data_IF_699435210553
#
_entry.id   IF_699435210553
#
_cell.length_a   1.000
_cell.length_b   1.000
_cell.length_c   1.000
_cell.angle_alpha   90.00
_cell.angle_beta   90.00
_cell.angle_gamma   90.00
#
_symmetry.space_group_name_H-M   'P 1'
#
loop_
_entity.id
_entity.type
_entity.pdbx_description
1 polymer ?
#
# COMPACT_ATOMS: atom_id res chain seq x y z
N UNK A 1 16.26 -12.57 -2.35
CA UNK A 1 15.34 -11.45 -2.18
C UNK A 1 16.11 -10.38 -2.52
N UNK A 2 16.92 -9.93 -0.94
CA UNK A 2 17.80 -8.67 -0.67
C UNK A 2 18.91 -8.59 -1.74
N UNK A 3 19.56 -9.11 -2.35
CA UNK A 3 20.76 -9.41 -2.99
C UNK A 3 19.89 -8.88 -4.92
N UNK A 4 18.72 -9.60 -5.08
CA UNK A 4 18.65 -8.83 -6.50
C UNK A 4 17.82 -7.48 -6.29
N UNK A 5 17.37 -7.01 -5.25
CA UNK A 5 16.92 -5.62 -4.68
C UNK A 5 18.01 -5.07 -5.14
N UNK A 6 18.84 -5.44 -4.32
CA UNK A 6 20.31 -4.34 -4.10
C UNK A 6 20.88 -4.11 -5.49
N UNK A 7 21.16 -5.60 -6.22
CA UNK A 7 21.66 -5.25 -7.49
C UNK A 7 20.73 -4.78 -8.85
N UNK A 8 19.54 -4.68 -8.20
CA UNK A 8 18.72 -4.14 -9.41
C UNK A 8 18.30 -2.45 -9.22
N UNK A 9 18.86 -2.27 -7.67
CA UNK A 9 18.96 -0.68 -7.52
C UNK A 9 20.21 0.05 -7.94
N UNK A 10 21.34 -0.85 -7.77
CA UNK A 10 22.61 -0.51 -8.45
C UNK A 10 22.85 -0.21 -9.63
N UNK A 11 21.82 -1.00 -10.46
CA UNK A 11 21.55 -1.31 -11.75
C UNK A 11 21.06 0.31 -12.47
N UNK A 12 19.62 0.73 -11.35
CA UNK A 12 19.12 1.81 -11.87
C UNK A 12 19.77 3.32 -11.66
N UNK A 13 20.99 3.15 -10.81
CA UNK A 13 21.82 4.62 -10.64
C UNK A 13 22.86 3.95 -11.67
N UNK A 14 23.28 3.34 -11.98
CA UNK A 14 23.79 3.10 -13.33
C UNK A 14 23.47 3.61 -14.80
N UNK A 15 22.30 3.60 -14.78
CA UNK A 15 21.37 4.04 -16.06
C UNK A 15 21.48 5.70 -15.87
N UNK A 16 20.79 5.93 -14.70
CA UNK A 16 20.71 7.31 -14.68
C UNK A 16 22.16 8.33 -14.82
N UNK A 17 23.89 7.50 -14.07
CA UNK A 17 24.58 7.73 -14.62
C UNK A 17 24.62 8.30 -16.25
N UNK A 18 24.28 7.15 -17.02
CA UNK A 18 24.10 7.54 -18.06
C UNK A 18 23.56 7.95 -18.65
N UNK A 19 22.53 8.79 -18.20
CA UNK A 19 21.79 9.48 -18.81
C UNK A 19 20.46 9.46 -19.20
N UNK A 20 20.06 8.44 -18.73
CA UNK A 20 18.58 7.14 -19.13
C UNK A 20 17.26 8.27 -18.18
N UNK A 21 16.62 8.40 -18.88
CA UNK A 21 15.65 8.90 -17.83
C UNK A 21 14.91 8.39 -17.20
N UNK A 22 14.49 9.00 -15.56
CA UNK A 22 14.27 8.20 -14.63
C UNK A 22 12.80 7.39 -14.37
N UNK A 23 11.97 7.80 -15.62
CA UNK A 23 10.60 6.60 -15.76
C UNK A 23 11.10 5.72 -16.67
N UNK A 24 12.06 5.67 -17.30
CA UNK A 24 12.53 4.57 -18.34
C UNK A 24 13.64 3.48 -16.91
N UNK A 25 14.42 4.24 -16.41
CA UNK A 25 15.45 3.37 -15.57
C UNK A 25 13.89 2.36 -14.74
N UNK A 26 13.56 3.29 -14.06
CA UNK A 26 12.89 2.47 -12.75
C UNK A 26 11.75 1.18 -13.21
N UNK A 27 11.89 0.79 -14.63
CA UNK A 27 11.35 -0.44 -14.43
C UNK A 27 12.18 -1.57 -14.59
N UNK A 28 13.41 -1.35 -14.09
CA UNK A 28 14.44 -2.40 -13.82
C UNK A 28 13.91 -2.83 -11.95
N UNK A 29 13.19 -1.81 -11.01
CA UNK A 29 12.88 -1.85 -9.89
C UNK A 29 12.21 -2.82 -9.64
N UNK A 30 11.87 -4.05 -9.07
CA UNK A 30 10.92 -4.50 -8.21
C UNK A 30 9.91 -3.82 -7.76
N UNK A 31 8.32 -4.53 -7.58
CA UNK A 31 7.23 -4.52 -7.22
C UNK A 31 7.47 -4.11 -6.04
N UNK A 32 8.76 -4.46 -4.69
CA UNK A 32 8.63 -4.44 -3.65
C UNK A 32 9.39 -3.07 -3.38
N UNK A 33 9.16 -2.28 -4.12
CA UNK A 33 9.81 -0.81 -4.12
C UNK A 33 9.17 -0.06 -2.94
N UNK A 34 9.25 0.91 -1.78
CA UNK A 34 8.42 1.55 -1.20
C UNK A 34 7.75 2.75 -1.79
N UNK A 35 6.56 2.83 -1.72
CA UNK A 35 6.12 4.10 -2.23
C UNK A 35 5.38 5.04 -1.02
N UNK A 36 4.96 5.97 -1.53
CA UNK A 36 3.85 6.87 -0.41
C UNK A 36 3.12 7.24 -1.19
N UNK A 37 1.81 6.93 -1.19
CA UNK A 37 0.73 7.58 -0.92
C UNK A 37 0.08 8.04 -0.26
N UNK A 38 -1.07 9.52 -0.63
CA UNK A 38 -1.73 10.67 -0.43
C UNK A 38 -2.89 9.98 -0.69
N UNK A 39 -3.96 10.07 0.22
CA UNK A 39 -5.27 9.52 0.12
C UNK A 39 -6.30 10.11 0.88
N UNK A 40 -7.34 10.52 0.34
CA UNK A 40 -8.72 11.17 0.72
C UNK A 40 -9.69 10.05 0.69
N UNK A 41 -10.55 9.44 1.87
CA UNK A 41 -11.09 8.36 1.83
C UNK A 41 -12.39 8.86 2.49
N UNK A 42 -14.56 8.94 2.43
CA UNK A 42 -14.86 9.45 2.96
C UNK A 42 -15.28 8.50 3.57
N UNK A 43 -15.70 8.15 4.52
CA UNK A 43 -16.37 6.93 5.93
C UNK A 43 -16.76 5.54 5.37
N UNK A 44 -17.75 5.38 4.09
CA UNK A 44 -17.97 4.81 3.10
C UNK A 44 -17.27 3.90 2.79
N UNK A 45 -16.50 4.78 1.60
CA UNK A 45 -15.30 3.76 0.86
C UNK A 45 -14.46 3.35 2.35
N UNK A 46 -13.91 4.06 3.15
CA UNK A 46 -13.32 3.31 4.27
C UNK A 46 -13.74 2.08 4.81
N UNK A 47 -15.09 2.36 4.86
CA UNK A 47 -15.77 0.44 5.06
C UNK A 47 -15.77 -0.21 3.88
N UNK A 48 -15.78 0.08 2.57
CA UNK A 48 -15.88 -0.80 1.56
C UNK A 48 -14.13 -1.19 1.45
N UNK A 49 -13.73 -0.71 1.52
CA UNK A 49 -11.59 -1.10 1.67
C UNK A 49 -11.44 -1.41 2.71
N UNK A 50 -12.43 -1.89 3.77
CA UNK A 50 -11.94 -2.79 5.17
C UNK A 50 -12.28 -3.87 5.01
N UNK A 51 -13.56 -3.74 4.56
CA UNK A 51 -14.32 -4.79 4.31
C UNK A 51 -13.44 -5.88 2.85
N UNK A 52 -13.11 -5.47 2.03
CA UNK A 52 -12.26 -6.39 1.40
C UNK A 52 -11.26 -6.77 1.50
N UNK A 53 -10.33 -5.48 1.97
CA UNK A 53 -8.79 -5.61 2.47
C UNK A 53 -8.68 -6.36 4.03
N UNK A 54 -9.34 -6.79 4.58
CA UNK A 54 -9.11 -6.95 5.76
C UNK A 54 -10.06 -8.80 5.94
N UNK A 55 -9.87 -9.02 4.58
CA UNK A 55 -10.48 -10.61 4.20
C UNK A 55 -9.23 -11.36 4.72
N UNK A 56 -9.41 -12.61 4.71
CA UNK A 56 -8.16 -13.45 5.36
C UNK A 56 -7.49 -13.94 3.87
N UNK A 57 -8.35 -13.26 2.66
CA UNK A 57 -7.71 -14.29 1.66
C UNK A 57 -6.87 -12.76 0.62
N UNK A 58 -7.40 -11.51 1.43
CA UNK A 58 -6.18 -10.74 0.52
C UNK A 58 -4.49 -10.86 1.54
N UNK A 59 -3.79 -10.24 0.52
CA UNK A 59 -2.14 -9.97 0.85
C UNK A 59 -1.81 -9.36 2.27
N UNK A 60 -1.08 -10.05 3.02
CA UNK A 60 -0.75 -9.41 4.50
C UNK A 60 -0.48 -8.49 4.72
N UNK A 61 0.17 -7.69 3.82
CA UNK A 61 1.10 -6.38 3.96
C UNK A 61 0.02 -4.83 3.75
N UNK A 62 -1.12 -5.91 2.73
CA UNK A 62 -2.64 -4.45 2.54
C UNK A 62 -3.25 -4.53 3.86
N UNK A 63 -3.39 -5.63 4.49
CA UNK A 63 -4.17 -5.84 5.95
C UNK A 63 -3.85 -5.30 6.81
N UNK A 64 -2.20 -5.25 6.84
CA UNK A 64 -1.70 -4.22 7.65
C UNK A 64 -1.91 -2.92 8.13
N UNK A 65 -1.55 -2.27 6.74
CA UNK A 65 -2.00 -1.11 6.33
C UNK A 65 -3.70 -0.96 6.79
N UNK A 66 -4.58 -1.66 5.93
CA UNK A 66 -5.97 -1.21 6.22
C UNK A 66 -6.03 -1.01 8.02
N UNK A 67 -5.57 -2.02 8.67
CA UNK A 67 -5.97 -2.06 10.07
C UNK A 67 -5.61 -0.74 10.77
N UNK A 68 -3.99 -0.41 10.31
CA UNK A 68 -3.50 0.96 11.01
C UNK A 68 -5.01 2.52 10.25
N UNK A 69 -5.08 2.20 9.19
CA UNK A 69 -6.23 2.91 8.50
C UNK A 69 -7.13 3.17 9.59
N UNK A 70 -7.59 1.79 9.89
CA UNK A 70 -8.63 1.94 10.96
C UNK A 70 -8.85 1.93 12.45
N UNK A 71 -7.86 1.43 12.88
CA UNK A 71 -6.52 2.39 14.07
C UNK A 71 -6.90 4.18 14.05
N UNK A 72 -6.70 4.32 13.60
CA UNK A 72 -6.32 5.84 13.33
C UNK A 72 -8.02 6.47 12.97
N UNK A 73 -8.59 5.90 12.21
CA UNK A 73 -10.52 6.26 12.10
C UNK A 73 -11.30 6.27 13.45
N UNK A 74 -10.93 4.49 14.22
CA UNK A 74 -11.76 4.67 15.23
C UNK A 74 -11.22 5.47 16.60
N UNK A 75 -10.37 6.70 16.45
CA UNK A 75 -9.93 7.32 17.49
C UNK A 75 -11.22 8.69 16.96
N UNK A 76 -11.89 8.69 16.05
CA UNK A 76 -13.00 9.75 15.78
C UNK A 76 -14.39 8.75 15.82
N UNK A 77 -14.68 7.79 15.55
CA UNK A 77 -15.55 6.44 15.08
C UNK A 77 -15.59 5.69 15.82
N UNK A 78 -15.73 5.38 17.25
CA UNK A 78 -14.98 4.19 18.19
C UNK A 78 -16.60 3.07 17.95
N UNK A 79 -17.19 2.97 17.25
CA UNK A 79 -17.56 2.03 16.59
C UNK A 79 -17.57 1.23 15.09
N UNK A 80 -16.84 2.09 14.65
CA UNK A 80 -16.05 1.95 13.07
C UNK A 80 -15.98 0.19 12.72
N UNK A 81 -15.38 -0.41 14.21
CA UNK A 81 -15.57 -2.21 13.76
C UNK A 81 -16.58 -3.09 13.68
N UNK A 82 -17.88 -2.58 14.25
CA UNK A 82 -18.82 -2.74 14.16
C UNK A 82 -19.63 -2.63 12.50
N UNK A 83 -19.31 -1.26 12.58
CA UNK A 83 -19.93 -0.75 10.96
C UNK A 83 -19.54 -1.45 10.01
N UNK A 84 -17.85 -2.31 10.05
CA UNK A 84 -17.35 -3.07 9.23
C UNK A 84 -17.91 -4.19 9.07
N UNK A 85 -18.15 -4.56 9.93
CA UNK A 85 -19.01 -5.93 10.04
C UNK A 85 -20.17 -5.82 9.32
N UNK A 86 -21.34 -5.19 9.62
CA UNK A 86 -22.89 -4.69 9.50
C UNK A 86 -22.50 -4.01 7.55
N UNK A 87 -21.27 -3.84 7.36
CA UNK A 87 -21.38 -3.24 5.81
C UNK A 87 -21.63 -4.39 4.73
N UNK A 88 -22.75 -3.59 4.26
CA UNK A 88 -23.25 -4.18 2.74
C UNK A 88 -23.15 -4.03 1.94
N UNK A 89 -22.56 -3.76 0.60
CA UNK A 89 -22.43 -3.09 -0.48
C UNK A 89 -23.80 -3.68 -1.17
#
# INVERSE_FOLDING_TARGET
LARSYLESLAEYYRLLAKGVRKEDARFIIPQAIKTALIMTVNLRELLHIAKLRLSNTAQWEIRELVKRMVEEASKIVPEITNLIKSYRE
#
